data_IF_863812021834
#
_entry.id   IF_863812021834
#
_cell.length_a   1.000
_cell.length_b   1.000
_cell.length_c   1.000
_cell.angle_alpha   90.00
_cell.angle_beta   90.00
_cell.angle_gamma   90.00
#
_symmetry.space_group_name_H-M   'P 1'
#
loop_
_entity.id
_entity.type
_entity.pdbx_description
1 polymer ?
#
# COMPACT_ATOMS: atom_id res chain seq x y z
N UNK A 1 4.24 -2.64 20.29
CA UNK A 1 2.89 -3.57 20.47
C UNK A 1 3.46 -4.54 18.99
N UNK A 2 2.79 -6.03 19.51
CA UNK A 2 2.57 -7.16 18.05
C UNK A 2 2.36 -6.09 17.14
N UNK A 3 3.11 -6.70 15.83
CA UNK A 3 1.88 -6.10 14.69
C UNK A 3 0.82 -6.90 14.55
N UNK A 4 -0.13 -7.10 13.67
CA UNK A 4 -1.62 -7.73 13.49
C UNK A 4 -0.78 -8.02 12.03
N UNK A 5 -1.05 -9.66 12.36
CA UNK A 5 -0.68 -10.53 11.56
C UNK A 5 -2.32 -10.86 10.42
N UNK A 6 -2.82 -9.86 9.16
CA UNK A 6 -3.56 -10.54 8.37
C UNK A 6 -3.62 -11.34 7.70
N UNK A 7 -4.72 -11.95 7.24
CA UNK A 7 -5.14 -13.03 6.12
C UNK A 7 -5.04 -12.16 5.04
N UNK A 8 -4.87 -12.86 3.40
CA UNK A 8 -5.07 -12.62 2.33
C UNK A 8 -6.28 -11.67 2.24
N UNK A 9 -7.00 -11.73 2.60
CA UNK A 9 -8.79 -11.31 2.81
C UNK A 9 -8.88 -9.77 3.41
N UNK A 10 -8.18 -9.79 4.71
CA UNK A 10 -8.08 -8.97 5.17
C UNK A 10 -7.35 -7.41 4.85
N UNK A 11 -6.66 -8.02 4.31
CA UNK A 11 -4.96 -7.23 3.64
C UNK A 11 -5.99 -6.58 2.53
N UNK A 12 -6.48 -7.50 1.77
CA UNK A 12 -7.25 -7.16 0.53
C UNK A 12 -8.43 -6.14 0.73
N UNK A 13 -9.12 -6.26 1.73
CA UNK A 13 -9.78 -5.17 2.64
C UNK A 13 -9.52 -4.01 3.35
N UNK A 14 -8.72 -4.18 3.57
CA UNK A 14 -7.79 -2.97 3.83
C UNK A 14 -7.02 -1.75 2.97
N UNK A 15 -6.54 -2.98 1.71
CA UNK A 15 -6.54 -2.10 0.53
C UNK A 15 -7.55 -1.88 -0.40
N UNK A 16 -8.79 -1.83 0.10
CA UNK A 16 -9.69 -2.01 -0.79
C UNK A 16 -9.85 -2.41 -2.40
N UNK A 17 -8.91 -3.94 -2.26
CA UNK A 17 -8.77 -4.63 -3.33
C UNK A 17 -8.64 -6.21 -2.96
N UNK A 18 -9.37 -6.81 -4.15
CA UNK A 18 -9.67 -8.13 -3.94
C UNK A 18 -8.38 -9.29 -3.79
N UNK A 19 -8.51 -10.18 -3.28
CA UNK A 19 -7.48 -11.38 -2.67
C UNK A 19 -6.48 -11.48 -3.45
N UNK A 20 -6.90 -11.60 -5.29
CA UNK A 20 -6.20 -11.79 -6.14
C UNK A 20 -4.90 -10.98 -5.96
N UNK A 21 -5.46 -9.62 -6.15
CA UNK A 21 -4.27 -8.51 -6.03
C UNK A 21 -2.93 -8.54 -4.57
N UNK A 22 -3.33 -9.33 -3.69
CA UNK A 22 -2.46 -9.34 -2.40
C UNK A 22 -1.98 -10.44 -2.49
N UNK A 23 -2.05 -11.85 -3.57
CA UNK A 23 -1.23 -12.96 -3.67
C UNK A 23 -0.54 -12.56 -4.99
N UNK A 24 -0.56 -11.39 -6.01
CA UNK A 24 -0.07 -10.84 -7.12
C UNK A 24 1.07 -10.24 -6.12
N UNK A 25 0.88 -9.38 -5.32
CA UNK A 25 2.05 -8.59 -4.32
C UNK A 25 2.60 -9.62 -3.65
N UNK A 26 2.16 -10.51 -3.26
CA UNK A 26 3.32 -11.70 -2.47
C UNK A 26 4.06 -12.77 -3.62
N UNK A 27 3.75 -12.85 -4.63
CA UNK A 27 4.40 -13.48 -6.17
C UNK A 27 5.05 -12.93 -6.23
N UNK A 28 5.00 -11.53 -6.75
CA UNK A 28 5.76 -10.65 -7.01
C UNK A 28 6.98 -9.91 -6.07
N UNK A 29 6.87 -10.48 -4.63
CA UNK A 29 7.24 -9.49 -3.63
C UNK A 29 7.58 -8.34 -2.94
N UNK A 30 6.47 -7.66 -3.55
CA UNK A 30 6.31 -6.26 -3.84
C UNK A 30 5.56 -6.06 -1.99
N UNK A 31 5.35 -6.96 -1.27
CA UNK A 31 4.84 -6.60 0.24
C UNK A 31 5.30 -7.94 1.60
N UNK A 32 5.87 -6.96 2.15
CA UNK A 32 6.18 -7.73 3.36
C UNK A 32 5.21 -9.28 3.93
N UNK A 33 5.88 -10.28 3.96
CA UNK A 33 4.98 -11.06 4.29
C UNK A 33 5.73 -12.16 5.26
N UNK A 34 4.83 -12.95 6.31
CA UNK A 34 5.05 -13.87 6.90
C UNK A 34 4.34 -15.20 6.32
N UNK A 35 5.70 -16.10 6.63
CA UNK A 35 4.95 -17.78 6.21
C UNK A 35 5.11 -18.45 7.45
N UNK A 36 4.04 -18.89 7.37
CA UNK A 36 3.48 -20.19 9.04
C UNK A 36 3.50 -21.31 8.01
N UNK A 37 4.43 -21.75 7.04
CA UNK A 37 3.88 -23.19 6.56
C UNK A 37 3.32 -23.09 4.97
N UNK A 38 2.26 -23.48 5.29
CA UNK A 38 1.02 -23.07 4.25
C UNK A 38 0.35 -21.95 4.03
N UNK A 39 -0.19 -21.18 5.34
CA UNK A 39 -0.75 -20.22 5.42
C UNK A 39 0.33 -18.88 5.25
N UNK A 40 -0.10 -18.12 4.71
CA UNK A 40 1.18 -16.46 4.60
C UNK A 40 0.24 -15.83 5.13
N UNK A 41 0.79 -14.82 6.17
CA UNK A 41 0.32 -13.99 6.91
C UNK A 41 0.97 -12.12 6.64
N UNK A 42 0.40 -11.50 6.47
CA UNK A 42 0.40 -9.78 5.97
C UNK A 42 0.40 -9.07 7.37
N UNK A 43 2.04 -8.70 7.86
CA UNK A 43 1.85 -7.54 8.82
C UNK A 43 0.70 -6.72 8.65
N UNK A 44 0.48 -5.86 9.71
CA UNK A 44 -0.37 -4.62 9.32
C UNK A 44 0.46 -3.21 8.79
N UNK A 45 1.48 -3.34 9.77
CA UNK A 45 2.59 -2.42 9.09
C UNK A 45 2.96 -2.79 7.67
N UNK A 46 3.43 -3.41 7.12
CA UNK A 46 3.68 -4.07 5.80
C UNK A 46 2.80 -3.39 4.77
N UNK A 47 1.54 -3.70 5.06
CA UNK A 47 0.44 -2.67 4.21
C UNK A 47 0.38 -1.24 4.38
N UNK A 48 0.38 -0.63 5.62
CA UNK A 48 0.67 0.70 5.47
C UNK A 48 1.92 1.51 4.63
N UNK A 49 3.48 0.85 5.10
CA UNK A 49 4.64 0.85 4.35
C UNK A 49 4.06 0.81 2.89
N UNK A 50 3.70 -0.05 2.49
CA UNK A 50 2.87 -0.66 1.11
C UNK A 50 2.51 0.53 -0.02
N UNK A 51 1.23 1.35 1.13
CA UNK A 51 0.34 2.50 0.80
C UNK A 51 1.78 3.74 0.59
N UNK A 52 2.03 4.00 1.31
CA UNK A 52 3.23 5.01 1.92
C UNK A 52 3.84 5.30 0.75
N UNK A 53 4.71 3.74 0.14
CA UNK A 53 5.91 4.05 -0.70
C UNK A 53 5.18 4.30 -2.14
N UNK A 54 4.12 4.13 -2.61
CA UNK A 54 2.67 4.34 -3.52
C UNK A 54 2.45 5.64 -3.53
N UNK A 55 2.09 6.34 -2.68
CA UNK A 55 1.12 7.40 -2.13
C UNK A 55 1.80 8.11 -3.18
N UNK A 56 1.47 9.04 -4.53
CA UNK A 56 1.58 9.91 -5.18
C UNK A 56 1.55 11.65 -4.81
N UNK A 57 2.32 12.61 -4.31
CA UNK A 57 1.81 13.48 -3.66
C UNK A 57 1.08 14.24 -4.94
N UNK A 58 0.02 15.05 -4.63
CA UNK A 58 -0.91 15.61 -6.07
C UNK A 58 0.32 16.91 -6.26
N UNK A 59 0.34 16.81 -7.07
CA UNK A 59 1.28 18.10 -8.10
C UNK A 59 0.61 19.57 -7.44
N UNK A 60 1.43 20.34 -6.63
CA UNK A 60 0.52 21.66 -6.10
C UNK A 60 1.16 22.34 -7.39
N UNK A 61 0.12 22.82 -8.54
CA UNK A 61 0.34 23.91 -9.58
C UNK A 61 0.70 25.15 -8.94
N UNK A 62 2.03 25.85 -8.58
CA UNK A 62 2.24 27.39 -8.44
C UNK A 62 0.90 27.69 -9.25
N UNK A 63 0.00 28.44 -8.74
CA UNK A 63 -0.86 29.97 -9.57
C UNK A 63 0.69 30.91 -10.07
N UNK A 64 1.22 30.47 -11.12
CA UNK A 64 1.75 31.75 -12.18
C UNK A 64 1.05 32.65 -11.81
N UNK A 65 2.08 33.67 -10.98
CA UNK A 65 1.60 34.87 -10.85
C UNK A 65 1.70 35.74 -12.69
N UNK A 66 0.15 35.45 -13.03
CA UNK A 66 0.13 36.27 -14.59
C UNK A 66 0.57 37.83 -13.89
N UNK A 67 1.98 38.21 -14.26
CA UNK A 67 2.52 39.43 -14.55
C UNK A 67 1.38 40.53 -15.24
N UNK A 68 0.74 41.22 -14.07
CA UNK A 68 0.15 42.46 -14.48
C UNK A 68 1.05 43.65 -15.39
N UNK A 69 0.54 43.06 -16.81
CA UNK A 69 0.96 43.95 -17.56
C UNK A 69 0.63 45.68 -17.16
N UNK A 70 1.71 46.78 -17.27
CA UNK A 70 1.54 47.46 -16.91
C UNK A 70 1.64 48.62 -18.47
#
# INVERSE_FOLDING_TARGET
>A
MADRLLTVSEAGELLGTGERFVRRLIAERRIRYVKLGHPVRIPESAVAEYVEARTVEPVRRSRARYGKAV
#
